data_IF_245421437857
#
_entry.id   IF_245421437857
#
_cell.length_a   1.000
_cell.length_b   1.000
_cell.length_c   1.000
_cell.angle_alpha   90.00
_cell.angle_beta   90.00
_cell.angle_gamma   90.00
#
_symmetry.space_group_name_H-M   'P 1'
#
loop_
_entity.id
_entity.type
_entity.pdbx_description
1 polymer ?
#
# COMPACT_ATOMS: atom_id res chain seq x y z
N UNK A 1 19.20 17.79 -11.59
CA UNK A 1 18.65 16.92 -11.82
C UNK A 1 17.58 16.73 -11.31
N UNK A 2 16.33 17.05 -11.60
CA UNK A 2 15.09 16.59 -10.91
C UNK A 2 14.24 15.38 -11.34
N UNK A 3 14.00 14.35 -10.29
CA UNK A 3 13.50 13.57 -10.63
C UNK A 3 12.10 13.36 -9.78
N UNK A 4 10.75 13.54 -11.02
CA UNK A 4 9.47 13.24 -10.41
C UNK A 4 9.15 11.86 -10.38
N UNK A 5 8.59 12.01 -9.31
CA UNK A 5 8.16 10.43 -8.75
C UNK A 5 6.09 10.76 -8.11
N UNK A 6 5.22 9.20 -8.93
CA UNK A 6 4.09 9.75 -8.89
C UNK A 6 3.83 8.96 -7.66
N UNK A 7 4.38 9.35 -6.59
CA UNK A 7 4.03 8.04 -4.79
C UNK A 7 3.75 9.52 -4.11
N UNK A 8 3.32 8.82 -3.06
CA UNK A 8 3.54 10.24 -2.04
C UNK A 8 4.93 9.90 -0.92
N UNK A 9 5.52 10.97 -0.62
CA UNK A 9 6.49 11.47 -0.04
C UNK A 9 6.98 10.27 0.58
N UNK A 10 6.01 9.69 2.07
CA UNK A 10 6.00 8.90 2.60
C UNK A 10 6.70 7.17 2.47
N UNK A 11 6.31 7.03 1.19
CA UNK A 11 7.15 5.91 0.79
C UNK A 11 8.13 5.70 -0.04
N UNK A 12 8.74 7.38 -0.05
CA UNK A 12 9.70 7.33 -0.83
C UNK A 12 11.49 7.60 0.08
N UNK A 13 11.28 7.59 1.46
CA UNK A 13 12.06 8.41 2.55
C UNK A 13 13.66 7.16 2.13
N UNK A 14 13.68 6.52 1.13
CA UNK A 14 15.17 5.76 1.30
C UNK A 14 15.10 6.26 -0.06
N UNK A 15 14.40 6.53 -1.18
CA UNK A 15 14.44 7.08 -2.31
C UNK A 15 15.37 8.34 -2.35
N UNK A 16 14.55 9.27 -1.70
CA UNK A 16 14.81 10.26 -0.95
C UNK A 16 16.72 10.50 -1.01
N UNK A 17 16.89 10.15 0.22
CA UNK A 17 17.83 9.69 0.68
C UNK A 17 19.11 9.38 -0.18
N UNK A 18 19.07 8.49 -1.14
CA UNK A 18 19.57 8.07 -2.21
C UNK A 18 19.90 9.23 -3.12
N UNK A 19 19.50 9.90 -3.51
CA UNK A 19 19.28 10.81 -4.69
C UNK A 19 19.87 12.20 -4.17
N UNK A 20 19.56 12.54 -2.82
CA UNK A 20 20.09 13.74 -1.84
C UNK A 20 21.84 13.17 -2.59
N UNK A 21 22.70 11.65 -2.24
CA UNK A 21 23.59 11.84 -2.22
C UNK A 21 24.59 12.05 -3.38
N UNK A 22 23.65 12.02 -4.41
CA UNK A 22 23.99 12.23 -6.27
C UNK A 22 23.46 13.43 -6.30
N UNK A 23 23.31 14.29 -5.72
CA UNK A 23 22.81 16.55 -6.28
C UNK A 23 21.76 16.04 -6.60
N UNK A 24 20.84 15.26 -6.56
CA UNK A 24 19.27 14.95 -7.13
C UNK A 24 18.47 15.65 -6.48
N UNK A 25 17.15 15.81 -7.15
CA UNK A 25 16.13 16.77 -6.25
C UNK A 25 15.13 15.44 -6.40
N UNK A 26 14.26 15.43 -5.33
CA UNK A 26 12.96 14.06 -5.58
C UNK A 26 11.88 15.20 -5.23
N UNK A 27 11.14 15.43 -6.42
CA UNK A 27 9.62 15.76 -6.41
C UNK A 27 8.59 14.72 -6.16
N UNK A 28 7.84 14.21 -5.20
CA UNK A 28 7.28 13.58 -5.05
C UNK A 28 5.82 14.15 -4.64
N UNK A 29 4.93 13.96 -5.75
CA UNK A 29 3.23 14.20 -5.49
C UNK A 29 2.57 12.61 -5.86
N UNK A 30 1.81 12.60 -4.87
CA UNK A 30 0.88 11.06 -5.84
C UNK A 30 0.17 12.35 -6.30
N UNK A 31 -0.93 11.19 -7.63
CA UNK A 31 -1.87 11.99 -8.35
C UNK A 31 -3.22 11.24 -8.01
N UNK A 32 -2.82 9.97 -7.38
CA UNK A 32 -3.98 8.59 -6.74
C UNK A 32 -4.31 8.65 -5.42
N UNK A 33 -5.67 9.02 -5.05
CA UNK A 33 -6.31 8.60 -3.98
C UNK A 33 -6.95 7.35 -3.71
N UNK A 34 -7.21 6.86 -2.77
CA UNK A 34 -7.77 6.01 -2.22
C UNK A 34 -8.35 5.98 -1.54
N UNK A 35 -9.85 5.58 -1.46
CA UNK A 35 -10.82 5.55 -0.61
C UNK A 35 -11.34 4.72 -0.23
N UNK A 36 -11.95 3.90 0.94
CA UNK A 36 -12.31 3.15 1.70
C UNK A 36 -13.99 2.80 0.72
N UNK A 37 -13.91 1.64 0.15
CA UNK A 37 -15.46 1.04 -0.08
C UNK A 37 -16.37 0.15 0.60
N UNK A 38 -17.37 0.59 1.56
CA UNK A 38 -17.56 -0.42 2.34
C UNK A 38 -18.27 -1.56 1.41
N UNK A 39 -18.10 -2.82 2.47
CA UNK A 39 -17.97 -4.10 1.75
C UNK A 39 -18.51 -5.29 2.57
N UNK A 40 -19.37 -6.10 2.17
CA UNK A 40 -19.64 -7.38 3.49
C UNK A 40 -18.50 -8.13 2.82
N UNK A 41 -18.33 -8.86 3.84
CA UNK A 41 -17.47 -10.70 3.78
C UNK A 41 -18.18 -11.48 4.08
N UNK A 42 -18.05 -12.71 2.76
CA UNK A 42 -18.62 -13.50 3.30
C UNK A 42 -18.11 -14.52 4.70
N UNK A 43 -19.50 -15.55 5.41
CA UNK A 43 -19.05 -15.58 6.68
C UNK A 43 -17.92 -16.60 6.88
N UNK A 44 -17.71 -17.75 5.71
CA UNK A 44 -16.53 -18.33 5.85
C UNK A 44 -15.70 -18.28 4.55
N UNK A 45 -14.34 -18.80 4.14
CA UNK A 45 -13.47 -18.73 2.97
C UNK A 45 -12.63 -19.49 3.53
N UNK A 46 -12.11 -20.28 2.93
CA UNK A 46 -10.35 -21.24 3.29
C UNK A 46 -9.43 -20.11 3.25
N UNK A 47 -9.29 -19.16 1.87
CA UNK A 47 -8.32 -17.99 2.20
C UNK A 47 -8.40 -16.90 1.79
N UNK A 48 -7.78 -15.80 2.11
CA UNK A 48 -7.90 -14.61 1.41
C UNK A 48 -6.53 -13.96 1.19
N UNK A 49 -6.64 -13.26 -0.14
CA UNK A 49 -5.66 -13.06 -1.15
C UNK A 49 -5.52 -11.52 -1.15
N UNK A 50 -4.69 -10.63 -0.38
CA UNK A 50 -4.20 -9.65 -0.40
C UNK A 50 -3.61 -9.09 -1.53
N UNK A 51 -4.05 -8.17 -3.08
CA UNK A 51 -3.55 -7.97 -3.95
C UNK A 51 -2.89 -6.66 -3.45
N UNK A 52 -2.57 -5.69 -3.09
CA UNK A 52 -1.84 -4.81 -2.83
C UNK A 52 -1.94 -4.14 -0.75
N UNK A 53 -1.00 -3.21 -0.32
CA UNK A 53 -1.17 -2.56 0.65
C UNK A 53 -2.36 -1.82 1.01
N UNK A 54 -3.30 -1.06 0.21
CA UNK A 54 -4.54 -0.52 0.38
C UNK A 54 -5.26 -1.46 0.30
N UNK A 55 -6.09 -2.57 0.05
CA UNK A 55 -6.84 -3.64 0.06
C UNK A 55 -6.49 -4.61 1.68
N UNK A 56 -5.29 -4.30 2.03
CA UNK A 56 -5.19 -4.96 3.47
C UNK A 56 -6.03 -4.01 4.42
N UNK A 57 -5.11 -2.63 4.16
CA UNK A 57 -5.71 -1.88 5.18
C UNK A 57 -6.76 -1.27 5.32
N UNK A 58 -7.55 -1.62 4.11
CA UNK A 58 -8.52 -1.02 4.17
C UNK A 58 -9.89 -2.26 4.83
N UNK A 59 -9.50 -3.66 4.45
CA UNK A 59 -10.08 -4.46 4.88
C UNK A 59 -9.78 -4.88 6.40
N UNK A 60 -8.87 -4.38 7.09
CA UNK A 60 -8.76 -4.45 8.71
C UNK A 60 -9.19 -3.15 9.03
N UNK A 61 -9.74 -2.40 8.29
CA UNK A 61 -10.63 -1.08 9.38
C UNK A 61 -11.90 -1.40 9.21
N UNK A 62 -12.44 -2.97 8.46
CA UNK A 62 -13.85 -3.30 8.72
C UNK A 62 -14.11 -4.53 9.26
N UNK A 63 -12.65 -5.41 9.22
CA UNK A 63 -13.07 -6.67 9.51
C UNK A 63 -11.28 -7.56 10.50
N UNK A 64 -11.80 -8.08 11.57
CA UNK A 64 -11.07 -8.62 11.85
C UNK A 64 -10.25 -9.79 10.76
N UNK A 65 -8.96 -9.78 10.68
CA UNK A 65 -8.34 -10.89 10.34
C UNK A 65 -8.73 -12.57 11.29
N UNK A 66 -9.53 -13.47 10.45
CA UNK A 66 -9.93 -14.69 10.40
C UNK A 66 -8.57 -15.48 11.13
N UNK A 67 -8.75 -16.37 12.56
CA UNK A 67 -8.03 -16.88 12.69
C UNK A 67 -7.37 -18.09 11.84
N UNK A 68 -8.44 -18.85 11.47
CA UNK A 68 -8.51 -20.30 10.95
C UNK A 68 -8.00 -19.80 8.89
N UNK A 69 -8.11 -18.91 8.65
CA UNK A 69 -8.20 -18.87 7.53
C UNK A 69 -6.74 -18.58 7.01
N UNK A 70 -6.65 -18.96 5.92
CA UNK A 70 -4.98 -18.83 5.43
C UNK A 70 -5.14 -17.39 4.85
N UNK A 71 -4.00 -16.67 5.24
CA UNK A 71 -3.73 -15.24 4.49
C UNK A 71 -2.42 -15.19 3.71
N UNK A 72 -2.83 -14.46 2.34
CA UNK A 72 -1.85 -14.77 1.18
C UNK A 72 -1.82 -13.04 0.49
N UNK A 73 -0.66 -12.58 0.14
CA UNK A 73 0.04 -11.26 -0.43
C UNK A 73 0.55 -11.71 -1.69
N UNK A 74 0.42 -10.60 -2.73
CA UNK A 74 1.40 -10.48 -3.66
C UNK A 74 2.41 -9.21 -2.81
N UNK A 75 3.75 -9.82 -3.52
CA UNK A 75 4.64 -8.79 -3.10
C UNK A 75 5.37 -8.87 -1.62
N UNK A 76 6.72 -8.32 -1.69
CA UNK A 76 7.32 -8.44 0.19
C UNK A 76 6.99 -6.95 0.73
#
# INVERSE_FOLDING_TARGET
MNVLITKPTAELQQLGSFLARRNCSLIAQSFIEFELVNATFPAAYDAIFFGSKNAYRFYTQQADLPKHVLVACIGE
#
